data_IF_149559242805
#
_entry.id   IF_149559242805
#
_cell.length_a   1.000
_cell.length_b   1.000
_cell.length_c   1.000
_cell.angle_alpha   90.00
_cell.angle_beta   90.00
_cell.angle_gamma   90.00
#
_symmetry.space_group_name_H-M   'P 1'
#
loop_
_entity.id
_entity.type
_entity.pdbx_description
1 polymer ?
#
# COMPACT_ATOMS: atom_id res chain seq x y z
N UNK A 1 18.08 12.77 -6.33
CA UNK A 1 16.81 11.83 -5.82
C UNK A 1 15.35 12.29 -6.37
N UNK A 2 14.24 11.41 -7.70
CA UNK A 2 12.98 12.18 -7.09
C UNK A 2 12.13 10.56 -6.80
N UNK A 3 11.81 11.06 -5.98
CA UNK A 3 10.71 10.09 -5.25
C UNK A 3 9.36 10.44 -5.65
N UNK A 4 8.34 9.55 -6.31
CA UNK A 4 7.41 9.50 -7.11
C UNK A 4 6.25 9.06 -6.05
N UNK A 5 5.62 9.71 -5.60
CA UNK A 5 4.02 9.58 -4.40
C UNK A 5 3.26 9.99 -5.09
N UNK A 6 2.84 10.61 -6.13
CA UNK A 6 1.83 10.88 -7.11
C UNK A 6 1.49 9.84 -7.58
N UNK A 7 -0.29 9.32 -7.48
CA UNK A 7 -1.44 8.21 -7.93
C UNK A 7 -2.74 8.76 -8.13
N UNK A 8 -2.89 8.08 -8.77
CA UNK A 8 -4.39 8.49 -9.00
C UNK A 8 -4.77 6.70 -8.56
N UNK A 9 -5.39 6.90 -7.08
CA UNK A 9 -5.35 5.72 -5.76
C UNK A 9 -6.99 5.65 -5.59
N UNK A 10 -7.90 6.31 -6.20
CA UNK A 10 -9.32 5.62 -6.60
C UNK A 10 -9.65 4.37 -6.84
N UNK A 11 -9.11 3.32 -6.31
CA UNK A 11 -8.93 2.43 -7.04
C UNK A 11 -10.54 1.57 -7.30
N UNK A 12 -11.90 1.73 -7.03
CA UNK A 12 -13.32 1.41 -7.31
C UNK A 12 -13.22 2.77 -8.67
N UNK A 13 -12.67 4.00 -8.47
CA UNK A 13 -13.36 5.16 -9.62
C UNK A 13 -12.28 4.55 -11.34
N UNK A 14 -11.05 3.99 -10.50
CA UNK A 14 -10.09 3.56 -11.82
C UNK A 14 -11.06 2.77 -12.68
N UNK A 15 -12.14 2.16 -12.54
CA UNK A 15 -12.86 1.12 -13.26
C UNK A 15 -13.36 2.01 -14.05
N UNK A 16 -14.21 3.24 -13.82
CA UNK A 16 -14.96 3.92 -14.57
C UNK A 16 -14.08 5.05 -15.25
N UNK A 17 -12.62 5.27 -14.75
CA UNK A 17 -11.84 6.68 -15.69
C UNK A 17 -10.63 5.86 -15.86
N UNK A 18 -10.80 4.71 -17.06
CA UNK A 18 -9.30 3.82 -17.16
C UNK A 18 -8.29 4.62 -18.02
N UNK A 19 -8.58 6.01 -18.73
CA UNK A 19 -7.94 6.34 -19.40
C UNK A 19 -7.33 7.47 -18.21
N UNK A 20 -7.61 8.16 -17.32
CA UNK A 20 -7.15 8.83 -16.58
C UNK A 20 -6.27 8.52 -15.29
N UNK A 21 -6.31 6.46 -15.38
CA UNK A 21 -5.78 5.89 -14.02
C UNK A 21 -4.34 5.56 -14.92
N UNK A 22 -4.18 5.39 -16.33
CA UNK A 22 -3.65 4.91 -17.21
C UNK A 22 -2.75 6.64 -17.47
N UNK A 23 -3.03 7.37 -17.43
CA UNK A 23 -2.14 8.98 -17.90
C UNK A 23 -1.89 9.02 -16.69
N UNK A 24 -2.17 8.92 -15.34
CA UNK A 24 -1.22 9.35 -13.88
C UNK A 24 -0.59 8.27 -13.83
N UNK A 25 -1.25 7.06 -13.11
CA UNK A 25 -0.40 5.71 -13.20
C UNK A 25 0.75 5.33 -13.50
N UNK A 26 0.37 5.26 -15.29
CA UNK A 26 1.31 4.81 -16.08
C UNK A 26 2.46 6.35 -17.00
N UNK A 27 1.45 6.61 -17.72
CA UNK A 27 2.09 7.80 -18.38
C UNK A 27 2.86 8.66 -18.22
N UNK A 28 2.53 9.35 -17.17
CA UNK A 28 3.44 10.33 -16.17
C UNK A 28 4.42 9.89 -15.86
N UNK A 29 4.52 8.22 -15.46
CA UNK A 29 5.61 7.83 -14.64
C UNK A 29 7.20 8.21 -16.01
N UNK A 30 6.72 7.63 -17.30
CA UNK A 30 7.61 8.43 -17.91
C UNK A 30 8.25 9.37 -18.32
N UNK A 31 7.52 10.12 -18.11
CA UNK A 31 7.66 11.91 -17.92
C UNK A 31 8.44 11.90 -16.57
N UNK A 32 7.88 11.33 -15.56
CA UNK A 32 9.37 10.97 -14.70
C UNK A 32 10.45 10.74 -14.54
N UNK A 33 10.79 9.77 -15.03
CA UNK A 33 11.95 8.66 -16.04
C UNK A 33 12.65 9.72 -16.43
N UNK A 34 11.74 10.45 -17.78
CA UNK A 34 12.69 11.24 -18.87
C UNK A 34 13.45 12.54 -18.00
N UNK A 35 12.69 13.26 -17.28
CA UNK A 35 13.13 14.51 -16.37
C UNK A 35 14.06 13.87 -15.64
N UNK A 36 14.35 13.04 -14.75
CA UNK A 36 14.94 12.12 -13.81
C UNK A 36 16.49 12.27 -14.68
N UNK A 37 16.24 11.38 -15.77
CA UNK A 37 17.22 11.03 -17.11
C UNK A 37 18.02 12.53 -17.07
N UNK A 38 17.57 13.68 -17.42
CA UNK A 38 17.73 14.81 -18.06
C UNK A 38 18.61 15.78 -16.50
N UNK A 39 18.07 15.32 -15.45
CA UNK A 39 18.79 16.23 -14.49
C UNK A 39 19.88 15.29 -13.99
N UNK A 40 20.62 13.90 -14.33
CA UNK A 40 21.47 13.17 -13.79
C UNK A 40 20.81 12.43 -12.23
N UNK A 41 19.31 12.87 -12.41
CA UNK A 41 18.69 12.37 -10.63
C UNK A 41 18.33 10.48 -11.23
N UNK A 42 18.15 10.06 -9.85
CA UNK A 42 17.60 8.67 -9.58
C UNK A 42 16.22 8.58 -9.24
N UNK A 43 14.89 7.99 -10.13
CA UNK A 43 13.58 7.78 -9.49
C UNK A 43 13.58 6.29 -8.64
N UNK A 44 12.59 6.86 -7.67
CA UNK A 44 12.16 6.18 -6.77
C UNK A 44 10.41 6.60 -7.01
N UNK A 45 9.75 5.10 -7.48
CA UNK A 45 8.53 5.13 -7.92
C UNK A 45 7.67 3.80 -6.51
N UNK A 46 6.61 4.53 -6.21
CA UNK A 46 5.62 3.47 -5.57
C UNK A 46 4.96 3.11 -5.98
N UNK A 47 4.76 1.40 -5.82
CA UNK A 47 3.77 0.87 -6.35
C UNK A 47 3.10 0.24 -5.65
N UNK A 48 2.25 -0.89 -5.74
CA UNK A 48 0.85 -1.45 -5.03
C UNK A 48 1.41 -3.20 -5.30
N UNK A 49 0.46 -3.59 -4.45
CA UNK A 49 0.79 -5.10 -4.52
C UNK A 49 -1.04 -5.73 -5.27
N UNK A 50 -1.62 -4.90 -6.02
CA UNK A 50 -2.75 -4.65 -6.75
C UNK A 50 -2.14 -5.32 -7.90
N UNK A 51 -0.87 -5.45 -8.32
CA UNK A 51 -0.35 -6.10 -9.48
C UNK A 51 -0.57 -7.80 -9.53
N UNK A 52 -0.68 -7.97 -8.47
CA UNK A 52 -0.77 -9.50 -8.29
C UNK A 52 -2.21 -10.13 -8.65
N UNK A 53 -2.52 -11.32 -9.05
CA UNK A 53 -3.70 -11.79 -9.58
C UNK A 53 -4.50 -12.09 -7.95
N UNK A 54 -4.07 -11.70 -6.78
CA UNK A 54 -4.56 -12.42 -5.58
C UNK A 54 -4.71 -13.54 -5.19
N UNK A 55 -4.58 -14.43 -5.72
CA UNK A 55 -4.51 -15.95 -5.92
C UNK A 55 -3.45 -16.46 -4.60
N UNK A 56 -2.77 -16.18 -4.72
CA UNK A 56 -1.28 -16.69 -3.94
C UNK A 56 -1.60 -17.15 -2.48
N UNK A 57 -0.94 -18.17 -1.93
CA UNK A 57 -1.36 -18.64 -0.53
C UNK A 57 0.01 -18.81 0.15
N UNK A 58 0.55 -17.98 -0.43
CA UNK A 58 1.92 -17.27 0.86
C UNK A 58 2.65 -16.20 -0.27
N UNK A 59 3.46 -15.42 0.41
CA UNK A 59 3.80 -13.73 0.46
C UNK A 59 4.68 -13.67 -0.88
N UNK A 60 3.94 -12.83 -1.66
CA UNK A 60 4.35 -12.80 -3.40
C UNK A 60 5.84 -12.34 -3.21
N UNK A 61 7.15 -13.03 -3.45
CA UNK A 61 8.58 -12.35 -4.03
C UNK A 61 8.32 -10.98 -5.11
N UNK A 62 9.55 -10.53 -5.50
CA UNK A 62 9.79 -9.76 -6.45
C UNK A 62 9.38 -10.27 -7.96
N UNK A 63 10.28 -11.23 -8.12
CA UNK A 63 10.05 -12.14 -9.31
C UNK A 63 8.53 -13.35 -9.34
N UNK A 64 7.81 -12.91 -8.24
CA UNK A 64 6.01 -13.64 -8.64
C UNK A 64 5.52 -13.18 -9.93
N UNK A 65 5.10 -13.56 -11.15
CA UNK A 65 3.93 -13.50 -11.63
C UNK A 65 3.29 -12.31 -11.51
N UNK A 66 3.27 -10.89 -12.50
CA UNK A 66 2.40 -10.21 -12.30
C UNK A 66 0.94 -10.65 -13.15
N UNK A 67 0.09 -10.46 -12.60
CA UNK A 67 -1.31 -10.63 -13.47
C UNK A 67 -1.89 -9.64 -13.04
N UNK A 68 -2.22 -8.48 -12.73
CA UNK A 68 -3.49 -7.49 -12.01
C UNK A 68 -4.89 -7.68 -12.91
N UNK A 69 -6.13 -7.47 -11.61
CA UNK A 69 -7.36 -8.02 -12.01
C UNK A 69 -8.37 -6.84 -11.50
N UNK A 70 -7.41 -5.60 -11.88
CA UNK A 70 -8.45 -3.83 -11.69
C UNK A 70 -7.49 -3.48 -12.45
N UNK A 71 -8.28 -1.99 -13.33
CA UNK A 71 -7.80 -1.03 -14.06
C UNK A 71 -6.51 -0.14 -12.84
N UNK A 72 -6.84 0.05 -12.12
CA UNK A 72 -5.93 0.11 -10.76
C UNK A 72 -4.36 -0.19 -10.90
N UNK A 73 -4.46 -1.85 -10.78
CA UNK A 73 -3.17 -2.97 -10.77
C UNK A 73 -2.86 -2.36 -11.94
N UNK A 74 -3.43 -2.84 -13.44
CA UNK A 74 -3.05 -2.48 -14.20
C UNK A 74 -2.60 -0.98 -14.85
N UNK A 75 -2.34 -0.37 -14.32
CA UNK A 75 -2.25 1.16 -14.65
C UNK A 75 -0.94 1.12 -14.00
N UNK A 76 -0.85 1.18 -12.51
CA UNK A 76 0.62 0.82 -12.08
C UNK A 76 1.54 0.38 -12.49
N UNK A 77 0.93 -1.09 -12.94
CA UNK A 77 2.15 -2.21 -13.61
C UNK A 77 2.83 -1.19 -15.01
N UNK A 78 1.61 -0.61 -15.63
CA UNK A 78 2.41 -0.01 -16.71
C UNK A 78 3.45 1.07 -16.16
N UNK A 79 3.24 1.81 -15.32
CA UNK A 79 4.27 2.78 -14.41
C UNK A 79 5.69 1.54 -14.51
N UNK A 80 5.40 0.74 -13.29
CA UNK A 80 6.68 0.43 -13.08
C UNK A 80 7.46 -0.18 -14.21
N UNK A 81 7.05 -0.68 -15.35
CA UNK A 81 7.42 -1.12 -16.58
C UNK A 81 8.11 0.00 -17.20
N UNK A 82 7.73 1.17 -17.28
CA UNK A 82 8.45 2.62 -17.89
C UNK A 82 9.54 2.45 -16.55
N UNK A 83 9.44 2.82 -15.21
CA UNK A 83 10.51 2.73 -14.26
C UNK A 83 11.41 2.09 -14.81
N UNK A 84 11.25 0.74 -14.55
CA UNK A 84 12.58 -0.37 -14.67
C UNK A 84 13.26 -0.12 -15.96
N UNK A 85 12.40 -0.03 -17.17
CA UNK A 85 13.03 0.10 -18.39
C UNK A 85 14.42 0.74 -17.91
N UNK A 86 14.34 2.23 -17.19
CA UNK A 86 15.44 3.09 -17.29
C UNK A 86 16.85 2.26 -16.74
N UNK A 87 16.72 1.08 -16.15
CA UNK A 87 17.90 -0.17 -15.21
C UNK A 87 18.57 0.97 -13.78
N UNK A 88 18.12 1.89 -13.73
CA UNK A 88 18.54 3.09 -12.76
C UNK A 88 17.69 3.45 -11.44
N UNK A 89 16.23 3.42 -12.46
CA UNK A 89 15.04 3.88 -11.26
C UNK A 89 15.09 2.42 -9.89
N UNK A 90 14.27 2.72 -8.98
CA UNK A 90 13.98 1.76 -7.70
C UNK A 90 12.71 1.77 -7.83
N UNK A 91 11.62 1.02 -7.86
CA UNK A 91 10.41 0.43 -7.72
C UNK A 91 9.93 -0.15 -6.37
N UNK A 92 9.77 0.42 -5.69
CA UNK A 92 8.90 0.41 -4.33
C UNK A 92 7.17 -0.35 -4.09
N UNK A 93 7.13 -1.56 -4.24
CA UNK A 93 5.60 -2.14 -4.40
C UNK A 93 5.44 -2.47 -2.62
N UNK A 94 4.11 -1.28 -1.98
CA UNK A 94 3.63 -1.59 -1.19
C UNK A 94 2.22 -2.04 -1.12
N UNK A 95 1.79 -1.76 0.38
CA UNK A 95 -0.20 -2.42 0.89
C UNK A 95 -0.36 -1.80 1.53
N UNK A 96 -1.99 -1.07 1.64
CA UNK A 96 -2.67 -0.95 2.80
C UNK A 96 -1.72 0.14 3.86
N UNK A 97 -1.43 1.26 3.11
CA UNK A 97 -0.71 2.66 3.58
C UNK A 97 -1.93 3.18 4.23
N UNK A 98 -1.63 3.63 5.60
CA UNK A 98 -1.92 4.49 6.60
C UNK A 98 -1.01 5.28 7.00
N UNK A 99 -1.59 6.45 7.81
CA UNK A 99 -0.59 7.85 8.35
C UNK A 99 -1.52 8.89 8.20
N UNK A 100 -0.67 9.74 8.93
CA UNK A 100 -1.14 11.46 8.06
C UNK A 100 -1.56 11.69 7.58
N UNK A 101 -2.13 12.96 6.68
CA UNK A 101 -2.35 14.08 5.42
C UNK A 101 -3.19 13.40 4.16
N UNK A 102 -4.00 11.78 4.11
CA UNK A 102 -4.66 11.56 3.56
C UNK A 102 -5.48 10.55 4.07
N UNK A 103 -6.80 10.16 3.31
CA UNK A 103 -7.82 9.24 3.53
C UNK A 103 -7.20 7.82 3.79
N UNK A 104 -7.11 7.21 4.87
CA UNK A 104 -7.10 5.68 4.69
C UNK A 104 -7.65 5.15 6.18
N UNK A 105 -7.99 3.91 5.88
CA UNK A 105 -8.69 2.79 6.34
C UNK A 105 -8.68 3.25 8.09
N UNK A 106 -7.78 3.81 8.79
CA UNK A 106 -7.10 3.78 10.40
C UNK A 106 -8.49 5.00 10.55
N UNK A 107 -8.26 6.12 9.76
CA UNK A 107 -8.48 7.66 9.76
C UNK A 107 -10.45 6.73 9.72
N UNK A 108 -10.59 6.26 9.04
CA UNK A 108 -11.98 5.83 8.73
C UNK A 108 -12.62 5.39 9.81
N UNK A 109 -12.08 4.40 10.27
CA UNK A 109 -12.58 3.54 11.18
C UNK A 109 -12.94 4.31 12.42
N UNK A 110 -11.74 5.09 13.02
CA UNK A 110 -11.31 5.64 13.91
C UNK A 110 -12.68 7.02 13.96
N UNK A 111 -12.63 8.10 12.92
CA UNK A 111 -13.69 8.76 12.50
C UNK A 111 -15.36 8.60 12.89
N UNK A 112 -15.52 7.04 12.36
CA UNK A 112 -16.56 6.65 12.19
C UNK A 112 -16.80 6.33 14.59
N UNK A 113 -16.21 5.84 14.89
CA UNK A 113 -15.83 5.71 16.33
C UNK A 113 -16.31 6.61 16.94
N UNK A 114 -15.42 7.82 16.65
CA UNK A 114 -15.76 9.02 17.23
C UNK A 114 -16.69 9.59 17.66
N UNK A 115 -17.37 9.35 15.69
CA UNK A 115 -18.92 9.74 15.79
C UNK A 115 -20.06 9.25 15.87
N UNK A 116 -19.56 7.98 17.27
CA UNK A 116 -20.86 7.10 17.60
C UNK A 116 -21.26 5.91 16.84
N UNK A 117 -20.39 5.33 16.03
CA UNK A 117 -20.71 4.57 15.59
C UNK A 117 -20.04 3.23 16.28
N UNK A 118 -20.89 2.08 16.87
CA UNK A 118 -20.54 0.92 17.24
C UNK A 118 -20.47 -0.42 16.70
N UNK A 119 -20.99 -0.16 15.89
CA UNK A 119 -20.81 -1.68 14.63
C UNK A 119 -20.33 -1.37 13.24
N UNK A 120 -19.68 -2.38 13.02
CA UNK A 120 -18.75 -2.41 11.77
C UNK A 120 -18.66 -3.87 11.34
N UNK A 121 -19.20 -3.91 9.79
CA UNK A 121 -19.46 -5.16 9.08
C UNK A 121 -17.52 -4.99 8.28
N UNK A 122 -16.89 -6.09 8.25
CA UNK A 122 -15.51 -5.97 7.78
C UNK A 122 -15.50 -7.23 7.52
N UNK A 123 -14.52 -7.62 5.92
CA UNK A 123 -14.32 -8.43 5.10
C UNK A 123 -12.73 -9.05 6.09
N UNK A 124 -13.48 -10.53 5.93
CA UNK A 124 -12.17 -11.27 6.87
C UNK A 124 -11.59 -11.87 5.77
N UNK A 125 -11.76 -12.15 4.80
CA UNK A 125 -11.52 -13.12 3.64
C UNK A 125 -10.12 -12.26 2.64
N UNK A 126 -9.78 -11.52 2.59
CA UNK A 126 -8.54 -10.43 1.91
C UNK A 126 -7.72 -10.23 3.22
N UNK A 127 -6.68 -10.96 2.84
CA UNK A 127 -5.23 -10.66 3.47
C UNK A 127 -4.22 -10.09 2.93
N UNK A 128 -3.74 -9.11 3.77
CA UNK A 128 -2.27 -8.32 3.35
C UNK A 128 -1.47 -7.79 4.82
N UNK A 129 -0.95 -7.00 4.51
CA UNK A 129 -0.67 -6.07 5.94
C UNK A 129 -0.27 -4.68 5.82
N UNK A 130 -0.84 -4.14 6.47
CA UNK A 130 -0.70 -2.28 7.31
C UNK A 130 0.54 -2.13 6.98
N UNK A 131 0.81 -0.88 6.21
CA UNK A 131 2.28 -0.06 5.95
C UNK A 131 2.11 1.28 6.65
N UNK A 132 2.61 1.36 7.76
CA UNK A 132 2.82 2.84 8.21
C UNK A 132 3.47 3.90 7.38
N UNK A 133 2.93 4.54 6.84
CA UNK A 133 3.68 5.58 6.09
C UNK A 133 5.00 6.18 6.88
N UNK A 134 5.46 6.74 7.52
CA UNK A 134 6.57 7.32 8.22
C UNK A 134 7.53 6.18 8.06
N UNK A 135 7.43 4.59 8.04
CA UNK A 135 8.45 3.47 8.32
C UNK A 135 8.61 3.21 6.15
N UNK A 136 7.74 3.51 5.56
CA UNK A 136 7.75 3.41 4.68
C UNK A 136 8.67 4.44 4.18
N UNK A 137 8.51 5.48 4.44
CA UNK A 137 9.05 6.60 3.76
C UNK A 137 10.64 6.69 4.56
N UNK A 138 10.87 6.27 5.63
CA UNK A 138 11.76 6.01 5.83
C UNK A 138 13.23 4.98 5.06
N UNK A 139 12.05 3.37 4.71
CA UNK A 139 12.56 2.37 3.66
C UNK A 139 12.58 3.31 2.57
N UNK A 140 12.22 4.12 2.18
CA UNK A 140 12.16 4.76 0.96
C UNK A 140 13.49 5.33 0.55
N UNK A 141 13.90 6.22 1.97
CA UNK A 141 15.08 7.34 1.98
C UNK A 141 16.18 6.31 2.09
N UNK A 142 16.41 5.00 2.92
CA UNK A 142 17.37 4.40 3.20
C UNK A 142 18.15 3.70 1.77
N UNK A 143 16.89 2.77 0.80
CA UNK A 143 17.37 2.75 -0.01
C UNK A 143 17.75 3.58 -1.25
N UNK A 144 17.28 4.77 -1.22
CA UNK A 144 17.50 5.75 -1.86
C UNK A 144 18.94 5.78 -1.17
N UNK A 145 19.44 6.21 -0.40
CA UNK A 145 20.84 6.37 -0.01
C UNK A 145 21.68 5.50 0.16
N UNK A 146 21.37 3.79 0.01
CA UNK A 146 21.81 3.10 -0.08
C UNK A 146 22.16 2.57 -1.85
N UNK A 147 21.14 3.48 -2.77
CA UNK A 147 21.77 3.31 -4.43
C UNK A 147 21.01 2.54 -4.54
N UNK A 148 20.39 1.60 -4.10
CA UNK A 148 19.27 0.06 -4.88
C UNK A 148 18.13 0.61 -6.12
N UNK A 149 18.44 -0.12 -6.87
CA UNK A 149 17.43 -0.05 -8.42
C UNK A 149 16.84 -1.10 -8.34
N UNK A 150 16.06 -1.01 -9.40
CA UNK A 150 15.03 -2.49 -9.68
C UNK A 150 13.90 -2.32 -8.66
N UNK A 151 13.25 -3.90 -8.47
CA UNK A 151 12.23 -4.08 -7.63
C UNK A 151 12.72 -4.26 -6.27
N UNK A 152 11.89 -3.73 -5.41
CA UNK A 152 11.84 -4.06 -3.85
C UNK A 152 10.26 -3.75 -3.10
N UNK A 153 10.14 -5.16 -2.43
CA UNK A 153 9.27 -4.74 -1.90
C UNK A 153 9.07 -4.23 0.17
N UNK A 154 8.14 -3.70 0.04
CA UNK A 154 8.21 -3.09 1.82
C UNK A 154 6.49 -3.12 1.86
N UNK A 155 6.59 -3.54 3.10
CA UNK A 155 5.67 -3.79 4.13
C UNK A 155 6.18 -4.04 5.37
N UNK A 156 4.92 -3.62 6.28
CA UNK A 156 4.91 -4.03 7.69
C UNK A 156 4.54 -5.52 7.92
N UNK A 157 4.73 -5.78 9.06
CA UNK A 157 4.36 -7.42 9.84
C UNK A 157 3.63 -7.18 10.68
N UNK A 158 2.69 -8.22 11.42
CA UNK A 158 2.19 -9.45 10.62
C UNK A 158 1.13 -9.52 9.32
N UNK A 159 1.11 -10.44 9.02
CA UNK A 159 0.03 -10.69 8.25
C UNK A 159 -1.56 -10.51 8.63
N UNK A 160 -2.56 -9.59 8.29
CA UNK A 160 -3.45 -9.90 9.01
C UNK A 160 -5.12 -9.32 7.76
N UNK A 161 -6.21 -10.15 7.97
CA UNK A 161 -7.71 -9.46 7.00
C UNK A 161 -8.01 -7.98 7.77
N UNK A 162 -8.50 -7.25 6.68
CA UNK A 162 -9.17 -6.49 6.79
C UNK A 162 -10.00 -6.33 8.37
N UNK A 163 -10.92 -7.64 8.27
CA UNK A 163 -11.64 -7.57 10.06
C UNK A 163 -10.76 -7.52 11.35
N UNK A 164 -9.68 -8.06 11.01
CA UNK A 164 -8.46 -8.34 12.39
C UNK A 164 -7.83 -6.48 12.52
N UNK A 165 -7.67 -6.30 11.64
CA UNK A 165 -6.87 -4.93 11.20
C UNK A 165 -7.98 -3.86 12.09
N UNK A 166 -9.64 -3.89 11.50
CA UNK A 166 -10.37 -3.38 12.12
C UNK A 166 -10.44 -3.52 13.76
N UNK A 167 -11.18 -4.91 13.78
CA UNK A 167 -10.71 -5.41 15.67
C UNK A 167 -10.14 -4.85 16.37
N UNK A 168 -8.71 -4.64 15.73
CA UNK A 168 -7.30 -3.99 16.80
C UNK A 168 -7.45 -2.55 16.80
N UNK A 169 -7.92 -1.99 15.59
CA UNK A 169 -8.35 -0.45 15.82
C UNK A 169 -9.63 0.29 16.72
N UNK A 170 -10.62 -0.64 16.44
CA UNK A 170 -11.61 -0.66 17.32
C UNK A 170 -11.47 -0.73 18.97
N UNK A 171 -10.43 -2.05 19.00
CA UNK A 171 -9.93 -2.24 20.78
C UNK A 171 -9.12 -1.06 21.70
N UNK A 172 -8.29 -0.61 20.68
CA UNK A 172 -7.56 0.07 20.94
C UNK A 172 -8.89 1.70 21.31
N UNK A 173 -9.51 2.07 20.77
CA UNK A 173 -10.25 3.65 20.56
C UNK A 173 -11.46 3.54 21.63
N UNK A 174 -12.13 1.97 21.03
CA UNK A 174 -13.21 1.79 22.20
C UNK A 174 -13.56 0.27 22.31
N UNK A 175 -13.42 -0.21 23.42
CA UNK A 175 -13.63 -1.50 23.39
C UNK A 175 -14.96 -2.52 23.47
N UNK A 176 -16.38 -1.43 23.65
CA UNK A 176 -17.06 -1.71 23.14
C UNK A 176 -17.86 -1.82 21.76
N UNK A 177 -17.34 -0.93 20.81
CA UNK A 177 -17.48 -1.43 19.75
C UNK A 177 -17.24 -2.46 19.24
N UNK A 178 -18.42 -2.79 18.45
CA UNK A 178 -18.36 -4.91 17.65
C UNK A 178 -17.84 -4.06 16.23
N UNK A 179 -17.13 -5.37 15.82
CA UNK A 179 -16.69 -5.75 14.23
C UNK A 179 -16.93 -7.10 13.75
N UNK A 180 -18.06 -7.34 12.88
CA UNK A 180 -18.91 -8.68 12.61
C UNK A 180 -17.36 -8.99 11.52
N UNK A 181 -17.31 -10.14 11.39
CA UNK A 181 -16.60 -10.57 9.63
C UNK A 181 -17.64 -11.34 8.57
N UNK A 182 -17.15 -10.05 7.69
CA UNK A 182 -18.38 -10.74 6.51
C UNK A 182 -17.27 -11.38 5.61
N UNK A 183 -17.62 -12.21 4.51
CA UNK A 183 -16.59 -12.66 3.10
C UNK A 183 -17.21 -11.16 2.44
N UNK A 184 -16.24 -11.40 1.30
CA UNK A 184 -16.01 -10.23 0.07
C UNK A 184 -17.47 -10.34 -0.48
N UNK A 185 -18.28 -11.79 -0.60
CA UNK A 185 -19.27 -11.64 -1.44
C UNK A 185 -20.50 -10.43 -0.91
N UNK A 186 -20.31 -10.14 0.04
CA UNK A 186 -21.43 -9.49 0.98
C UNK A 186 -21.23 -8.14 1.20
N UNK A 187 -19.58 -7.59 0.72
CA UNK A 187 -19.12 -6.33 0.50
C UNK A 187 -18.68 -5.99 -1.20
N UNK A 188 -19.53 -5.83 -2.35
CA UNK A 188 -19.45 -5.92 -3.27
C UNK A 188 -19.04 -4.73 -3.67
N UNK A 189 -17.57 -4.63 -4.57
CA UNK A 189 -17.13 -3.42 -5.16
C UNK A 189 -16.65 -3.54 -6.39
N UNK A 190 -16.92 -1.77 -7.23
CA UNK A 190 -16.87 -1.78 -8.68
C UNK A 190 -15.19 -2.55 -9.45
N UNK A 191 -14.53 -2.64 -8.82
CA UNK A 191 -13.26 -3.32 -8.59
C UNK A 191 -12.92 -4.35 -7.84
N UNK A 192 -12.60 -5.63 -8.88
CA UNK A 192 -12.05 -6.65 -7.67
C UNK A 192 -10.85 -6.37 -6.73
N UNK A 193 -10.72 -7.00 -5.11
CA UNK A 193 -10.29 -6.61 -4.41
C UNK A 193 -8.96 -8.08 -4.18
N UNK A 194 -8.14 -8.24 -4.23
CA UNK A 194 -6.91 -9.30 -3.93
C UNK A 194 -7.64 -9.91 -2.78
N UNK A 195 -7.90 -11.33 -2.55
CA UNK A 195 -8.09 -12.18 -1.49
C UNK A 195 -6.82 -12.19 -0.87
N UNK A 196 -5.60 -12.52 -1.50
CA UNK A 196 -4.07 -12.72 -0.59
C UNK A 196 -3.35 -11.33 -1.42
N UNK A 197 -2.86 -10.76 -0.63
CA UNK A 197 -1.89 -9.39 -0.92
C UNK A 197 -0.37 -9.20 -0.33
N UNK A 198 -0.44 -10.38 0.36
CA UNK A 198 0.87 -10.08 0.88
C UNK A 198 2.08 -10.31 0.44
N UNK A 199 3.42 -9.25 1.02
CA UNK A 199 4.59 -9.28 0.23
C UNK A 199 5.39 -10.19 0.83
N UNK A 200 6.44 -10.54 -0.16
CA UNK A 200 7.56 -10.87 0.75
C UNK A 200 8.82 -9.76 0.40
N UNK A 201 9.29 -9.32 1.90
CA UNK A 201 9.83 -8.19 1.93
C UNK A 201 11.65 -8.74 2.67
N UNK A 202 11.88 -9.97 2.19
CA UNK A 202 13.21 -10.83 2.26
C UNK A 202 13.97 -9.82 1.57
N UNK A 203 13.84 -9.57 -0.02
CA UNK A 203 15.12 -8.37 -0.30
C UNK A 203 15.18 -7.16 0.13
N UNK A 204 14.09 -6.84 1.08
CA UNK A 204 14.59 -5.33 1.98
C UNK A 204 15.59 -5.47 3.01
N UNK A 205 14.95 -6.53 3.85
CA UNK A 205 15.31 -7.30 4.84
C UNK A 205 16.74 -7.63 5.04
N UNK A 206 17.24 -7.75 3.71
CA UNK A 206 18.96 -8.28 2.91
C UNK A 206 19.30 -7.29 2.76
N UNK A 207 18.60 -6.23 2.28
CA UNK A 207 19.28 -4.88 1.95
C UNK A 207 19.68 -3.91 3.11
N UNK A 208 18.66 -4.03 3.81
CA UNK A 208 18.88 -3.47 5.49
C UNK A 208 19.40 -3.75 6.41
N UNK A 209 20.03 -4.76 6.23
CA UNK A 209 20.26 -5.53 7.45
C UNK A 209 19.22 -5.97 8.96
N UNK A 210 18.06 -5.50 8.80
CA UNK A 210 17.06 -5.32 9.75
C UNK A 210 16.10 -5.72 9.54
N UNK A 211 15.10 -6.19 10.10
CA UNK A 211 13.85 -6.85 9.93
C UNK A 211 12.42 -5.67 9.61
N UNK A 212 11.58 -5.75 8.68
CA UNK A 212 11.00 -5.03 8.71
C UNK A 212 9.52 -4.85 10.51
N UNK A 213 9.39 -3.43 10.34
CA UNK A 213 8.89 -2.80 11.67
C UNK A 213 7.45 -3.53 11.85
N UNK A 214 6.66 -3.50 13.00
CA UNK A 214 5.22 -4.10 12.98
C UNK A 214 4.46 -2.64 12.97
N UNK A 215 3.31 -3.36 12.24
CA UNK A 215 1.85 -2.24 11.96
C UNK A 215 1.71 -1.88 13.43
N UNK A 216 1.84 -2.66 14.20
CA UNK A 216 0.73 -2.69 15.47
C UNK A 216 1.85 -0.80 15.96
N UNK A 217 2.42 -1.18 16.34
CA UNK A 217 3.87 0.20 16.51
C UNK A 217 3.90 1.37 15.68
N UNK A 218 2.98 0.98 14.60
CA UNK A 218 2.41 2.07 13.67
C UNK A 218 1.59 2.99 13.97
N UNK A 219 0.61 1.84 14.34
CA UNK A 219 -1.04 2.05 14.34
C UNK A 219 -0.76 2.91 16.01
N UNK A 220 -0.22 2.54 16.68
CA UNK A 220 0.47 2.83 18.24
C UNK A 220 0.50 4.58 17.83
N UNK A 221 1.52 4.61 17.22
CA UNK A 221 2.15 6.01 17.10
C UNK A 221 1.20 6.88 16.45
N UNK A 222 0.44 6.52 15.51
CA UNK A 222 -0.69 6.92 14.28
C UNK A 222 -1.75 7.57 15.32
N UNK A 223 -2.36 6.95 16.32
CA UNK A 223 -3.40 7.18 17.07
C UNK A 223 -2.83 7.64 18.23
N UNK A 224 -1.82 8.01 18.96
CA UNK A 224 -1.33 8.71 19.81
C UNK A 224 -0.77 9.92 19.68
N UNK A 225 -0.55 10.42 17.93
CA UNK A 225 -0.04 11.55 17.18
C UNK A 225 -1.78 12.48 17.48
N UNK A 226 -2.62 11.51 17.05
CA UNK A 226 -3.99 12.41 16.74
C UNK A 226 -4.60 12.68 17.94
N UNK A 227 -4.49 11.93 18.79
CA UNK A 227 -4.78 12.33 20.45
C UNK A 227 -4.55 13.65 21.18
N UNK A 228 -3.44 14.01 20.52
CA UNK A 228 -2.50 15.01 20.80
C UNK A 228 -2.84 16.47 19.94
N UNK A 229 -3.84 16.53 19.27
CA UNK A 229 -3.74 17.48 17.71
C UNK A 229 -5.79 17.57 18.34
N UNK A 230 -5.82 17.06 19.10
CA UNK A 230 -7.94 17.01 19.18
C UNK A 230 -7.95 17.79 20.28
#
# INVERSE_FOLDING_TARGET
LIVNCAAFTKVDLCESEPAQAFAVNGAAVGNLVRAAAGAGARLVHLSTDYVFDGRATAPCSEDHPTAPQSVYGASKLAGEALALADGRALVVRTSWVFGSGGANFVDTIAGRIRGGQKSFRVVRDQLGAPTFAPFLARAVADLGEWGASGLVHYQNRPTVSWYEFAQEIAGRLDPAVEVTPIPTSEAPRPAPRPAYSVLAVDRFEKLAGRRVESWQDGLTSHLGQRQRSS
#
